data_IF_326434199493
#
_entry.id   IF_326434199493
#
_cell.length_a   1.000
_cell.length_b   1.000
_cell.length_c   1.000
_cell.angle_alpha   90.00
_cell.angle_beta   90.00
_cell.angle_gamma   90.00
#
_symmetry.space_group_name_H-M   'P 1'
#
loop_
_entity.id
_entity.type
_entity.pdbx_description
1 polymer ?
#
# COMPACT_ATOMS: atom_id res chain seq x y z
N UNK A 1 29.98 -51.67 29.59
CA UNK A 1 28.40 -51.15 30.23
C UNK A 1 28.81 -48.82 29.74
N UNK A 2 29.94 -48.84 29.73
CA UNK A 2 30.37 -47.16 29.46
C UNK A 2 29.74 -47.33 27.80
N UNK A 3 30.16 -47.68 27.05
CA UNK A 3 29.62 -47.52 25.57
C UNK A 3 28.08 -47.16 25.13
N UNK A 4 27.40 -48.35 25.62
CA UNK A 4 25.75 -48.50 25.79
C UNK A 4 25.35 -47.38 26.44
N UNK A 5 26.14 -46.35 27.39
CA UNK A 5 25.06 -45.77 27.61
C UNK A 5 25.18 -44.28 27.17
N UNK A 6 26.46 -43.95 26.17
CA UNK A 6 27.04 -43.19 25.37
C UNK A 6 25.85 -42.81 24.42
N UNK A 7 25.98 -44.48 23.77
CA UNK A 7 25.09 -44.79 22.69
C UNK A 7 22.95 -44.13 23.02
N UNK A 8 22.87 -44.82 24.03
CA UNK A 8 21.59 -44.52 24.73
C UNK A 8 21.45 -42.43 24.60
N UNK A 9 22.11 -41.76 25.16
CA UNK A 9 22.46 -40.50 25.22
C UNK A 9 22.36 -39.81 23.85
N UNK A 10 22.72 -40.21 22.99
CA UNK A 10 23.09 -39.96 21.78
C UNK A 10 21.71 -39.60 20.77
N UNK A 11 21.33 -40.98 20.94
CA UNK A 11 19.72 -41.38 20.55
C UNK A 11 18.87 -40.43 21.20
N UNK A 12 18.80 -40.26 22.48
CA UNK A 12 17.91 -39.44 23.61
C UNK A 12 18.00 -38.13 22.81
N UNK A 13 19.42 -37.34 22.74
CA UNK A 13 19.49 -36.20 22.10
C UNK A 13 18.67 -35.70 20.94
N UNK A 14 19.08 -36.87 19.88
CA UNK A 14 18.83 -36.56 18.39
C UNK A 14 17.22 -36.52 18.69
N UNK A 15 16.59 -37.62 19.30
CA UNK A 15 14.77 -37.83 19.32
C UNK A 15 14.55 -36.05 19.73
N UNK A 16 15.61 -35.60 20.69
CA UNK A 16 14.80 -34.32 21.28
C UNK A 16 15.45 -33.29 20.05
N UNK A 17 16.42 -33.12 19.54
CA UNK A 17 16.62 -32.39 18.41
C UNK A 17 15.42 -32.28 17.24
N UNK A 18 15.10 -33.31 17.02
CA UNK A 18 14.34 -33.41 15.81
C UNK A 18 12.99 -33.26 16.64
N UNK A 19 11.78 -33.24 17.81
CA UNK A 19 11.09 -32.47 18.01
C UNK A 19 11.36 -30.99 18.23
N UNK A 20 12.56 -30.16 19.04
CA UNK A 20 12.56 -29.07 18.75
C UNK A 20 12.79 -28.59 17.60
N UNK A 21 13.09 -29.51 16.81
CA UNK A 21 13.14 -28.77 15.26
C UNK A 21 11.88 -28.66 14.77
N UNK A 22 11.06 -29.60 14.74
CA UNK A 22 9.74 -29.63 14.14
C UNK A 22 8.90 -28.28 15.21
N UNK A 23 8.97 -28.19 16.54
CA UNK A 23 8.28 -27.63 16.96
C UNK A 23 8.49 -25.87 17.13
N UNK A 24 9.98 -25.59 16.25
CA UNK A 24 10.52 -24.48 15.72
C UNK A 24 10.39 -24.42 14.77
N UNK A 25 9.88 -25.22 13.89
CA UNK A 25 9.86 -25.00 12.86
C UNK A 25 7.97 -24.74 12.88
N UNK A 26 7.57 -25.15 13.63
CA UNK A 26 6.04 -24.94 13.22
C UNK A 26 5.54 -23.32 14.06
N UNK A 27 6.22 -23.09 14.87
CA UNK A 27 6.60 -21.50 15.36
C UNK A 27 7.10 -20.23 14.54
N UNK A 28 8.42 -21.01 13.70
CA UNK A 28 8.80 -20.03 12.53
C UNK A 28 8.22 -20.20 11.25
N UNK A 29 7.83 -21.57 11.17
CA UNK A 29 6.75 -21.29 9.70
C UNK A 29 5.48 -21.30 9.78
N UNK A 30 4.93 -20.66 10.90
CA UNK A 30 4.21 -19.63 11.12
C UNK A 30 4.21 -18.13 10.67
N UNK A 31 4.91 -18.03 9.92
CA UNK A 31 4.84 -16.64 9.18
C UNK A 31 3.59 -17.07 7.86
N UNK A 32 2.44 -16.76 8.56
CA UNK A 32 1.35 -16.21 7.68
C UNK A 32 0.72 -17.26 6.94
N UNK A 33 -0.21 -18.27 7.33
CA UNK A 33 -0.83 -18.80 5.65
C UNK A 33 -1.54 -17.45 5.59
N UNK A 34 -1.28 -16.90 4.42
CA UNK A 34 -1.32 -15.35 3.78
C UNK A 34 -2.71 -16.04 2.70
N UNK A 35 -3.77 -15.66 3.29
CA UNK A 35 -5.09 -15.73 2.57
C UNK A 35 -4.14 -15.43 0.96
N UNK A 36 -4.60 -16.24 -0.09
CA UNK A 36 -4.31 -15.88 -1.11
C UNK A 36 -4.65 -14.56 -1.65
N UNK A 37 -3.34 -13.59 -1.73
CA UNK A 37 -3.86 -11.94 -1.43
C UNK A 37 -4.04 -12.28 -2.94
N UNK A 38 -5.35 -11.52 -3.18
CA UNK A 38 -5.87 -11.00 -4.30
C UNK A 38 -5.12 -10.49 -5.03
N UNK A 39 -4.68 -11.11 -6.35
CA UNK A 39 -3.67 -11.04 -7.02
C UNK A 39 -3.49 -9.71 -7.62
N UNK A 40 -1.75 -9.21 -7.34
CA UNK A 40 -1.80 -8.15 -7.43
C UNK A 40 -2.04 -7.10 -8.46
N UNK A 41 -2.98 -7.44 -9.37
CA UNK A 41 -3.54 -6.75 -10.59
C UNK A 41 -5.23 -6.55 -9.74
N UNK A 42 -5.71 -7.33 -9.07
CA UNK A 42 -6.96 -6.75 -8.12
C UNK A 42 -6.96 -5.87 -7.33
N UNK A 43 -5.66 -5.61 -6.60
CA UNK A 43 -5.42 -4.16 -5.27
C UNK A 43 -5.58 -3.54 -5.98
N UNK A 44 -4.94 -2.97 -7.45
CA UNK A 44 -4.58 -1.21 -8.11
C UNK A 44 -6.50 -1.72 -8.70
N UNK A 45 -6.99 -2.41 -8.72
CA UNK A 45 -8.73 -2.01 -9.49
C UNK A 45 -9.01 -1.43 -7.67
N UNK A 46 -9.23 -2.67 -6.54
CA UNK A 46 -9.64 -2.20 -5.46
C UNK A 46 -9.41 -1.26 -4.83
N UNK A 47 -8.20 -0.44 -4.89
CA UNK A 47 -7.55 0.91 -4.47
C UNK A 47 -8.32 1.63 -5.40
N UNK A 48 -8.09 1.66 -6.80
CA UNK A 48 -8.86 2.83 -7.56
C UNK A 48 -10.20 3.18 -7.08
N UNK A 49 -11.18 1.94 -6.87
CA UNK A 49 -12.48 2.35 -6.26
C UNK A 49 -12.52 2.74 -5.17
N UNK A 50 -11.91 2.39 -4.33
CA UNK A 50 -12.33 2.71 -2.79
C UNK A 50 -11.73 4.28 -2.42
N UNK A 51 -10.11 4.27 -3.59
CA UNK A 51 -9.96 5.87 -3.82
C UNK A 51 -11.25 7.21 -4.16
N UNK A 52 -12.45 6.45 -5.67
CA UNK A 52 -13.47 7.08 -6.06
C UNK A 52 -14.51 7.31 -5.27
N UNK A 53 -14.47 6.63 -4.03
CA UNK A 53 -15.93 6.19 -3.30
C UNK A 53 -15.17 7.14 -1.99
N UNK A 54 -14.18 7.53 -1.71
CA UNK A 54 -13.15 8.45 -0.91
C UNK A 54 -13.19 7.70 0.51
N UNK A 55 -13.25 6.07 0.81
CA UNK A 55 -13.06 5.06 1.60
C UNK A 55 -11.39 5.07 1.52
N UNK A 56 -10.92 5.69 2.02
CA UNK A 56 -9.29 5.55 2.24
C UNK A 56 -8.69 4.33 3.69
N UNK A 57 -9.74 3.94 4.12
CA UNK A 57 -9.40 3.12 5.24
C UNK A 57 -9.14 1.48 4.20
N UNK A 58 -10.04 1.45 3.36
CA UNK A 58 -10.16 0.21 2.10
C UNK A 58 -9.09 0.08 1.55
N UNK A 59 -7.81 1.49 1.59
CA UNK A 59 -6.88 0.96 0.89
C UNK A 59 -5.34 0.56 1.35
N UNK A 60 -5.26 -0.63 0.23
CA UNK A 60 -4.29 -1.86 0.75
C UNK A 60 -3.20 -2.13 0.00
N UNK A 61 -1.68 -1.93 0.51
CA UNK A 61 -0.48 -1.79 -0.51
C UNK A 61 0.24 -2.86 -0.60
N UNK A 62 0.49 -3.67 -1.75
CA UNK A 62 1.41 -4.90 -1.49
C UNK A 62 2.64 -3.85 -1.79
N UNK A 63 3.82 -5.02 -0.75
CA UNK A 63 5.24 -4.80 -0.60
C UNK A 63 6.22 -5.48 -1.40
N UNK A 64 6.55 -4.81 -2.41
CA UNK A 64 7.56 -6.06 -3.30
C UNK A 64 8.38 -5.91 -2.74
N UNK A 65 9.39 -7.29 -3.14
CA UNK A 65 10.48 -7.47 -3.00
C UNK A 65 11.52 -6.64 -2.83
N UNK A 66 11.75 -5.97 -3.29
CA UNK A 66 12.44 -4.40 -3.85
C UNK A 66 11.46 -2.96 -4.25
N UNK A 67 10.81 -2.47 -3.35
CA UNK A 67 10.43 -1.17 -3.37
C UNK A 67 11.13 -0.36 -3.31
N UNK A 68 10.41 1.16 -3.29
CA UNK A 68 10.45 2.44 -2.67
C UNK A 68 10.33 2.31 -1.63
N UNK A 69 11.46 2.90 -0.54
CA UNK A 69 11.15 3.59 0.97
C UNK A 69 9.86 3.96 1.42
N UNK A 70 9.46 3.85 1.68
CA UNK A 70 7.85 4.22 2.30
C UNK A 70 7.86 5.34 3.00
N UNK A 71 8.84 5.69 4.03
CA UNK A 71 9.14 7.60 3.91
C UNK A 71 8.91 8.20 3.15
N UNK A 72 9.86 8.09 2.18
CA UNK A 72 10.10 8.66 1.00
C UNK A 72 8.96 8.79 -0.06
N UNK A 73 8.24 7.61 0.11
CA UNK A 73 6.50 7.79 -0.86
C UNK A 73 5.74 9.08 -0.11
N UNK A 74 5.90 8.85 1.19
CA UNK A 74 4.64 9.37 1.87
C UNK A 74 5.28 10.68 2.08
N UNK A 75 6.11 11.31 2.23
CA UNK A 75 6.83 12.83 2.19
C UNK A 75 6.28 13.01 0.72
N UNK A 76 6.72 12.73 -0.54
CA UNK A 76 6.39 13.14 -1.82
C UNK A 76 4.80 13.00 -1.63
N UNK A 77 4.04 12.17 -1.25
CA UNK A 77 2.50 12.20 -1.56
C UNK A 77 1.97 13.39 -0.35
N UNK A 78 2.57 14.22 0.60
CA UNK A 78 2.21 15.06 1.15
C UNK A 78 2.36 16.26 0.60
N UNK A 79 3.65 16.27 -0.05
CA UNK A 79 4.15 17.35 -0.64
C UNK A 79 3.17 17.59 -2.21
N UNK A 80 2.39 16.91 -2.85
CA UNK A 80 1.73 16.48 -3.84
C UNK A 80 0.47 16.87 -3.85
N UNK A 81 -0.06 16.59 -2.42
CA UNK A 81 -1.64 17.04 -2.01
C UNK A 81 -1.93 18.35 -1.80
N UNK A 82 -0.57 19.12 -1.03
CA UNK A 82 -0.46 20.32 -1.10
C UNK A 82 -0.71 21.11 -1.89
N UNK A 83 0.22 21.32 -2.93
CA UNK A 83 0.05 21.14 -4.38
C UNK A 83 -1.18 21.43 -5.17
N UNK A 84 -1.75 20.16 -5.09
CA UNK A 84 -2.73 19.81 -5.17
C UNK A 84 -4.04 20.82 -4.84
N UNK A 85 -3.90 21.03 -4.03
CA UNK A 85 -4.83 22.05 -3.06
C UNK A 85 -4.46 23.27 -2.91
N UNK A 86 -2.92 24.12 -3.20
CA UNK A 86 -3.06 25.45 -3.60
C UNK A 86 -3.33 25.75 -5.58
N UNK A 87 -3.69 24.50 -6.26
CA UNK A 87 -4.03 24.54 -7.27
C UNK A 87 -5.50 24.61 -7.62
N UNK A 88 -6.01 23.88 -6.46
CA UNK A 88 -7.52 23.69 -6.62
C UNK A 88 -8.18 25.43 -5.82
N UNK A 89 -7.45 26.00 -4.92
CA UNK A 89 -7.61 27.38 -4.42
C UNK A 89 -7.45 28.04 -5.33
N UNK A 90 -6.37 28.26 -6.10
CA UNK A 90 -6.45 29.26 -7.26
C UNK A 90 -7.41 28.68 -8.68
N UNK A 91 -7.59 27.62 -8.73
CA UNK A 91 -8.58 27.46 -9.49
C UNK A 91 -10.03 27.75 -9.56
N UNK A 92 -10.34 27.90 -8.13
CA UNK A 92 -11.55 28.24 -7.29
C UNK A 92 -11.56 29.93 -7.85
N UNK A 93 -9.92 30.14 -7.17
CA UNK A 93 -9.94 32.43 -7.69
C UNK A 93 -10.00 32.16 -9.17
N UNK A 94 -9.83 31.13 -9.98
CA UNK A 94 -9.83 31.55 -11.45
C UNK A 94 -11.49 31.25 -11.76
N UNK A 95 -12.37 30.48 -11.35
CA UNK A 95 -13.58 30.30 -11.93
C UNK A 95 -14.64 31.52 -11.25
N UNK A 96 -14.22 32.31 -10.57
CA UNK A 96 -14.78 33.37 -9.74
C UNK A 96 -14.72 34.98 -10.99
N UNK A 97 -13.51 34.66 -11.66
CA UNK A 97 -13.03 35.80 -12.64
C UNK A 97 -13.94 35.27 -14.16
N UNK A 98 -14.35 33.67 -14.34
CA UNK A 98 -14.92 33.29 -15.36
C UNK A 98 -16.92 33.85 -16.04
N UNK A 99 -17.28 34.96 -14.61
CA UNK A 99 -18.18 35.01 -15.35
C UNK A 99 -18.78 36.48 -16.08
N UNK A 100 -17.65 37.01 -15.92
CA UNK A 100 -17.23 38.36 -16.91
C UNK A 100 -16.70 38.25 -18.20
N UNK A 101 -15.89 36.96 -18.62
CA UNK A 101 -15.46 36.33 -19.43
C UNK A 101 -16.22 36.12 -20.34
N UNK A 102 -17.01 34.98 -19.73
CA UNK A 102 -18.10 34.59 -20.67
C UNK A 102 -19.01 35.15 -20.99
N UNK A 103 -19.66 36.81 -20.62
CA UNK A 103 -20.47 37.38 -20.68
C UNK A 103 -19.66 38.65 -21.92
N UNK A 104 -18.55 38.70 -21.81
CA UNK A 104 -17.82 39.41 -22.62
C UNK A 104 -17.22 39.02 -23.90
N UNK A 105 -17.43 38.04 -23.84
CA UNK A 105 -16.95 36.98 -25.66
C UNK A 105 -17.71 36.97 -26.07
N UNK A 106 -19.48 36.72 -25.08
CA UNK A 106 -20.78 36.44 -26.17
C UNK A 106 -21.63 38.18 -26.49
N UNK A 107 -20.97 39.31 -25.46
CA UNK A 107 -21.28 40.53 -26.22
C UNK A 107 -20.15 40.96 -27.24
N UNK A 108 -19.02 40.66 -27.61
CA UNK A 108 -18.43 41.00 -28.46
C UNK A 108 -18.86 39.97 -29.88
N UNK A 109 -19.05 39.18 -29.42
CA UNK A 109 -19.69 38.22 -30.50
C UNK A 109 -21.15 38.75 -31.13
N UNK A 110 -21.70 39.43 -30.45
CA UNK A 110 -23.11 40.19 -30.21
C UNK A 110 -22.85 41.20 -31.23
N UNK A 111 -21.62 42.47 -31.34
CA UNK A 111 -21.24 43.45 -31.89
C UNK A 111 -21.13 43.29 -32.76
N UNK A 112 -20.53 42.09 -33.59
CA UNK A 112 -19.63 41.82 -35.03
C UNK A 112 -21.43 41.27 -35.39
N UNK A 113 -22.34 41.08 -35.64
CA UNK A 113 -23.43 40.79 -36.01
C UNK A 113 -24.17 41.97 -36.23
#
# INVERSE_FOLDING_TARGET
MIVVSWIVLFILVIICAIAFFFIFANVFTSGEKLEPMESAPDVIASNRAAAQNGDTEAIRFDTAKRGYQTDQVDALIADLLDIIDELKDKNAGYSHLRPSVATEVNQADLRDM
#
